data_IF_844483443326
#
_entry.id   IF_844483443326
#
_cell.length_a   1.000
_cell.length_b   1.000
_cell.length_c   1.000
_cell.angle_alpha   90.00
_cell.angle_beta   90.00
_cell.angle_gamma   90.00
#
_symmetry.space_group_name_H-M   'P 1'
#
loop_
_entity.id
_entity.type
_entity.pdbx_description
1 polymer ?
#
# COMPACT_ATOMS: atom_id res chain seq x y z
N UNK A 1 1.83 7.30 10.07
CA UNK A 1 2.13 6.46 11.36
C UNK A 1 0.41 5.21 11.71
N UNK A 2 -0.79 5.78 11.90
CA UNK A 2 -1.57 4.97 11.65
C UNK A 2 -1.61 3.63 10.76
N UNK A 3 -1.53 4.13 10.00
CA UNK A 3 -1.32 3.07 8.83
C UNK A 3 -0.14 1.75 9.00
N UNK A 4 0.84 2.26 9.61
CA UNK A 4 2.25 1.62 9.80
C UNK A 4 1.75 0.41 11.22
N UNK A 5 0.73 1.33 12.01
CA UNK A 5 0.19 0.36 12.98
C UNK A 5 -0.47 -0.71 12.56
N UNK A 6 -1.18 -0.27 11.38
CA UNK A 6 -1.99 -1.67 11.28
C UNK A 6 -1.32 -2.76 9.92
N UNK A 7 -0.03 -1.76 9.49
CA UNK A 7 0.71 -3.28 8.61
C UNK A 7 1.23 -4.25 10.10
N UNK A 8 1.71 -3.34 11.10
CA UNK A 8 2.25 -4.34 11.67
C UNK A 8 1.18 -5.37 12.76
N UNK A 9 0.46 -4.68 12.76
CA UNK A 9 -0.70 -5.88 13.52
C UNK A 9 -0.98 -6.69 12.53
N UNK A 10 -1.87 -6.41 11.12
CA UNK A 10 -1.71 -7.16 10.22
C UNK A 10 -1.27 -8.84 9.88
N UNK A 11 0.48 -8.35 9.86
CA UNK A 11 1.71 -9.28 9.65
C UNK A 11 1.90 -9.81 11.18
N UNK A 12 1.54 -9.36 12.40
CA UNK A 12 1.59 -9.88 13.36
C UNK A 12 0.57 -11.03 13.41
N UNK A 13 -0.49 -10.51 13.09
CA UNK A 13 -1.86 -11.73 13.29
C UNK A 13 -2.13 -12.63 12.27
N UNK A 14 -0.98 -12.54 11.50
CA UNK A 14 -0.60 -13.67 10.62
C UNK A 14 -1.46 -13.69 9.36
N UNK A 15 -2.14 -12.39 8.96
CA UNK A 15 -3.01 -12.33 8.13
C UNK A 15 -2.27 -12.36 6.63
N UNK A 16 -0.82 -11.71 6.29
CA UNK A 16 -0.03 -11.62 5.66
C UNK A 16 0.31 -12.77 5.20
N UNK A 17 0.77 -14.14 6.04
CA UNK A 17 1.22 -15.00 5.95
C UNK A 17 0.12 -15.65 5.47
N UNK A 18 -0.74 -15.85 6.43
CA UNK A 18 -1.86 -16.64 5.82
C UNK A 18 -2.18 -16.49 3.82
N UNK A 19 -2.36 -15.15 3.44
CA UNK A 19 -2.38 -15.06 2.18
C UNK A 19 -1.34 -14.98 0.89
N UNK A 20 -0.16 -15.26 1.86
CA UNK A 20 0.76 -15.63 1.00
C UNK A 20 0.70 -17.80 1.16
N UNK A 21 0.51 -18.27 1.95
CA UNK A 21 -0.04 -19.58 2.14
C UNK A 21 -1.31 -19.75 0.45
N UNK A 22 -2.29 -18.43 0.90
CA UNK A 22 -3.40 -18.97 0.13
C UNK A 22 -3.03 -18.68 -1.31
N UNK A 23 -2.36 -17.71 -1.72
CA UNK A 23 -1.65 -17.25 -3.26
C UNK A 23 -0.53 -18.36 -3.93
N UNK A 24 0.24 -18.63 -3.01
CA UNK A 24 1.25 -19.56 -3.15
C UNK A 24 0.51 -21.54 -3.87
N UNK A 25 -0.71 -21.88 -3.32
CA UNK A 25 -1.31 -22.54 -3.34
C UNK A 25 -2.11 -22.13 -4.72
N UNK A 26 -2.62 -21.37 -4.91
CA UNK A 26 -3.37 -20.92 -6.60
C UNK A 26 -2.68 -20.41 -7.56
N UNK A 27 -1.30 -19.71 -7.31
CA UNK A 27 -0.39 -19.16 -8.04
C UNK A 27 0.45 -20.24 -7.92
N UNK A 28 0.63 -20.47 -9.83
CA UNK A 28 1.97 -21.30 -10.50
C UNK A 28 2.49 -21.28 -10.97
N UNK A 29 2.74 -19.95 -11.50
CA UNK A 29 3.70 -19.20 -12.33
C UNK A 29 4.95 -18.68 -11.56
N UNK A 30 5.39 -17.85 -12.17
CA UNK A 30 6.39 -16.55 -11.58
C UNK A 30 5.71 -15.56 -12.50
N UNK A 31 5.21 -15.43 -14.08
CA UNK A 31 4.52 -14.57 -14.33
C UNK A 31 3.41 -14.05 -13.41
N UNK A 32 2.38 -15.34 -12.99
CA UNK A 32 1.31 -15.16 -12.16
C UNK A 32 1.89 -14.69 -10.58
N UNK A 33 3.30 -14.72 -10.01
CA UNK A 33 2.75 -14.08 -9.03
C UNK A 33 3.34 -12.55 -8.70
N UNK A 34 4.08 -12.02 -10.27
CA UNK A 34 4.33 -11.01 -10.80
C UNK A 34 3.09 -9.77 -11.00
N UNK A 35 2.34 -10.49 -11.42
CA UNK A 35 0.77 -10.26 -11.78
C UNK A 35 0.25 -9.95 -11.10
N UNK A 36 0.11 -11.25 -9.80
CA UNK A 36 -0.77 -11.11 -8.53
C UNK A 36 0.09 -9.91 -7.76
N UNK A 37 1.17 -9.42 -7.96
CA UNK A 37 1.69 -8.47 -7.18
C UNK A 37 1.29 -7.34 -7.50
N UNK A 38 1.43 -7.13 -8.42
CA UNK A 38 0.81 -5.22 -9.59
C UNK A 38 -0.84 -5.28 -8.96
N UNK A 39 -1.84 -6.38 -9.49
CA UNK A 39 -3.07 -6.53 -9.12
C UNK A 39 -3.40 -6.46 -7.63
N UNK A 40 -2.42 -6.72 -6.24
CA UNK A 40 -2.58 -6.42 -5.12
C UNK A 40 -1.96 -4.99 -4.95
N UNK A 41 -1.28 -4.33 -5.60
CA UNK A 41 -1.01 -2.92 -5.64
C UNK A 41 -2.15 -2.19 -6.72
N UNK A 42 -2.49 -2.90 -7.21
CA UNK A 42 -3.85 -1.54 -8.21
C UNK A 42 -4.86 -1.83 -7.47
N UNK A 43 -5.21 -2.63 -6.48
CA UNK A 43 -6.34 -2.88 -5.18
C UNK A 43 -6.14 -1.84 -4.08
N UNK A 44 -4.59 -1.23 -3.71
CA UNK A 44 -4.58 -0.70 -2.61
C UNK A 44 -4.28 0.46 -3.15
N UNK A 45 -5.09 1.66 -4.01
CA UNK A 45 -4.93 2.69 -4.01
C UNK A 45 -4.97 3.91 -3.12
N UNK A 46 -5.37 4.01 -1.90
CA UNK A 46 -5.48 4.91 -1.28
C UNK A 46 -4.74 5.73 -0.92
N UNK A 47 -3.65 4.33 -0.41
CA UNK A 47 -1.89 5.60 0.01
C UNK A 47 -0.88 4.65 -1.00
N UNK A 48 0.41 5.66 -1.30
CA UNK A 48 0.95 4.70 -1.58
C UNK A 48 2.51 3.83 -0.64
N UNK A 49 2.28 4.71 0.48
CA UNK A 49 3.13 4.30 1.45
C UNK A 49 2.43 3.27 2.41
N UNK A 50 1.33 3.82 2.62
CA UNK A 50 0.08 1.97 2.69
C UNK A 50 0.62 1.30 1.72
N UNK A 51 0.10 0.88 0.08
CA UNK A 51 0.65 0.63 -0.55
C UNK A 51 1.33 -0.29 -1.03
N UNK A 52 3.00 0.28 -0.82
CA UNK A 52 3.86 -0.42 -0.03
C UNK A 52 4.66 -1.28 0.14
N UNK A 53 4.23 -0.99 1.89
CA UNK A 53 4.34 -1.88 3.14
C UNK A 53 3.23 -3.10 2.95
N UNK A 54 1.97 -2.99 2.40
CA UNK A 54 1.05 -3.97 2.71
C UNK A 54 1.56 -4.89 1.91
N UNK A 55 1.50 -4.36 0.57
CA UNK A 55 2.34 -5.36 -0.92
C UNK A 55 3.56 -6.17 -0.48
N UNK A 56 3.88 -5.46 -0.25
CA UNK A 56 5.63 -5.71 -0.11
C UNK A 56 5.56 -6.73 1.37
N UNK A 57 5.34 -6.72 2.06
CA UNK A 57 5.12 -7.90 3.30
C UNK A 57 3.90 -8.99 2.88
N UNK A 58 3.00 -8.73 2.25
CA UNK A 58 2.28 -9.81 1.17
C UNK A 58 3.00 -10.54 0.27
N UNK A 59 3.36 -10.03 -0.68
CA UNK A 59 3.81 -10.97 -1.46
C UNK A 59 5.38 -11.26 -1.76
N UNK A 60 6.14 -10.91 -1.00
CA UNK A 60 7.27 -11.00 -0.41
C UNK A 60 7.59 -12.55 -0.38
N UNK A 61 7.05 -13.27 0.26
CA UNK A 61 6.78 -14.97 0.76
C UNK A 61 6.50 -15.85 -0.61
N UNK A 62 5.69 -14.99 -1.40
CA UNK A 62 5.23 -15.41 -2.65
C UNK A 62 6.09 -15.29 -3.98
N UNK A 63 6.79 -13.97 -4.24
CA UNK A 63 7.33 -13.97 -4.85
C UNK A 63 8.92 -14.88 -4.87
N UNK A 64 9.28 -14.95 -3.75
CA UNK A 64 10.70 -15.97 -3.19
C UNK A 64 10.56 -16.91 -3.87
N UNK A 65 9.06 -17.46 -3.25
CA UNK A 65 8.93 -19.12 -3.88
C UNK A 65 9.17 -19.01 -4.93
N UNK A 66 8.69 -18.13 -5.77
CA UNK A 66 9.12 -18.20 -7.54
C UNK A 66 10.20 -17.56 -8.07
N UNK A 67 10.95 -17.64 -7.15
CA UNK A 67 12.48 -17.32 -7.39
C UNK A 67 12.18 -15.37 -8.35
N UNK A 68 11.63 -14.54 -7.73
CA UNK A 68 11.50 -13.20 -8.07
C UNK A 68 12.36 -12.35 -7.52
N UNK A 69 13.37 -11.59 -7.99
CA UNK A 69 14.10 -11.18 -7.40
C UNK A 69 13.61 -10.13 -6.44
N UNK A 70 14.38 -9.37 -5.20
CA UNK A 70 13.85 -8.86 -3.76
C UNK A 70 14.04 -7.49 -4.99
N UNK A 71 15.01 -6.65 -6.07
CA UNK A 71 15.02 -5.70 -6.36
C UNK A 71 13.53 -5.54 -7.81
N UNK A 72 13.02 -7.04 -8.28
CA UNK A 72 11.97 -6.99 -9.04
C UNK A 72 10.67 -6.46 -8.40
N UNK A 73 10.64 -7.18 -6.90
CA UNK A 73 9.70 -7.05 -5.94
C UNK A 73 9.31 -5.36 -5.84
N UNK A 74 10.66 -5.22 -5.14
CA UNK A 74 10.32 -3.66 -5.38
C UNK A 74 9.96 -2.64 -6.14
N UNK A 75 10.25 -3.08 -7.55
CA UNK A 75 10.53 -2.13 -8.63
C UNK A 75 8.97 -2.32 -7.97
N UNK A 76 8.26 -3.64 -8.92
CA UNK A 76 7.07 -3.85 -9.18
C UNK A 76 5.65 -3.06 -8.12
N UNK A 77 6.54 -2.75 -6.72
CA UNK A 77 5.54 -2.21 -5.81
C UNK A 77 5.79 -0.82 -5.79
N UNK A 78 6.63 -0.08 -6.32
CA UNK A 78 6.91 1.22 -6.44
C UNK A 78 5.75 1.48 -7.49
N UNK A 79 6.57 0.83 -8.73
CA UNK A 79 5.65 0.80 -9.67
C UNK A 79 4.10 0.65 -9.90
N UNK A 80 3.41 0.91 -9.32
CA UNK A 80 2.09 0.21 -8.77
C UNK A 80 1.62 1.41 -7.64
N UNK A 81 2.30 1.74 -6.94
CA UNK A 81 2.10 2.66 -5.40
C UNK A 81 2.20 3.91 -5.94
N UNK A 82 2.47 4.59 -6.42
CA UNK A 82 2.63 6.31 -7.03
C UNK A 82 1.75 6.47 -8.37
N UNK A 83 1.93 5.51 -9.13
CA UNK A 83 1.39 6.07 -10.13
C UNK A 83 0.44 5.46 -10.12
N UNK A 84 -0.39 4.30 -9.49
CA UNK A 84 -2.00 4.61 -9.14
C UNK A 84 -2.82 4.90 -8.55
N UNK A 85 -1.81 5.14 -7.44
CA UNK A 85 -2.23 6.63 -6.64
C UNK A 85 -2.42 7.97 -6.88
N UNK A 86 -1.51 8.47 -8.03
CA UNK A 86 -2.05 9.47 -8.58
C UNK A 86 -3.23 9.82 -10.07
N UNK A 87 -3.94 8.21 -10.55
CA UNK A 87 -4.53 8.48 -11.31
C UNK A 87 -6.41 7.57 -10.54
N UNK A 88 -5.80 7.61 -9.25
CA UNK A 88 -7.38 7.14 -8.92
C UNK A 88 -7.56 8.56 -8.21
N UNK A 89 -8.86 8.56 -8.15
CA UNK A 89 -9.83 9.91 -7.65
C UNK A 89 -10.27 9.61 -6.65
N UNK A 90 -10.44 8.61 -6.06
CA UNK A 90 -10.64 8.39 -4.78
C UNK A 90 -9.10 8.37 -3.53
N UNK A 91 -8.02 8.75 -3.62
CA UNK A 91 -6.66 8.48 -2.65
C UNK A 91 -6.17 9.72 -2.46
N UNK A 92 -4.54 9.81 -1.62
CA UNK A 92 -4.47 10.74 -0.57
C UNK A 92 -4.06 11.60 -1.62
N UNK A 93 -3.96 11.02 -2.72
CA UNK A 93 -2.71 12.20 -3.99
C UNK A 93 -4.25 13.02 -4.66
N UNK A 94 -5.37 12.55 -4.84
CA UNK A 94 -6.41 13.13 -5.44
C UNK A 94 -6.81 14.46 -4.38
N UNK A 95 -6.88 13.87 -3.11
CA UNK A 95 -7.40 14.99 -2.12
C UNK A 95 -6.09 16.10 -1.84
N UNK A 96 -5.29 15.59 -2.02
CA UNK A 96 -3.56 17.03 -1.78
C UNK A 96 -4.08 17.53 -2.96
N UNK A 97 -3.78 17.15 -4.27
CA UNK A 97 -3.76 17.50 -5.89
C UNK A 97 -4.82 18.93 -5.95
N UNK A 98 -5.62 18.59 -5.35
CA UNK A 98 -7.30 19.52 -5.26
C UNK A 98 -7.13 20.58 -4.54
N UNK A 99 -6.52 20.51 -3.45
CA UNK A 99 -6.29 21.46 -2.67
C UNK A 99 -5.75 23.02 -3.20
N UNK A 100 -4.93 22.58 -4.24
CA UNK A 100 -3.42 23.37 -5.32
C UNK A 100 -4.88 24.55 -5.70
N UNK A 101 -6.11 23.48 -6.25
CA UNK A 101 -6.25 24.73 -7.39
C UNK A 101 -7.35 25.58 -6.53
N UNK A 102 -6.88 27.17 -7.05
CA UNK A 102 -8.40 27.94 -6.39
C UNK A 102 -8.95 28.28 -7.46
N UNK A 103 -10.15 28.97 -7.48
CA UNK A 103 -11.12 29.08 -8.16
C UNK A 103 -11.90 28.24 -8.75
N UNK A 104 -11.64 27.32 -8.93
CA UNK A 104 -12.04 26.05 -9.66
C UNK A 104 -12.71 24.72 -8.75
N UNK A 105 -13.30 24.02 -9.32
CA UNK A 105 -13.29 22.35 -9.27
C UNK A 105 -12.07 21.67 -9.07
N UNK A 106 -11.31 21.57 -8.33
CA UNK A 106 -10.67 20.95 -8.60
C UNK A 106 -9.82 19.60 -8.28
N UNK A 107 -11.31 19.04 -7.87
CA UNK A 107 -11.96 17.61 -8.06
C UNK A 107 -11.70 17.25 -9.52
N UNK A 108 -12.82 17.97 -10.39
CA UNK A 108 -13.17 17.81 -12.05
C UNK A 108 -11.77 18.37 -12.39
N UNK A 109 -11.00 19.13 -12.08
CA UNK A 109 -9.59 18.95 -12.76
C UNK A 109 -8.84 17.86 -12.72
N UNK A 110 -8.59 17.49 -11.63
CA UNK A 110 -7.60 16.05 -11.38
C UNK A 110 -8.05 15.04 -12.17
N UNK A 111 -9.85 14.97 -12.08
CA UNK A 111 -10.07 13.45 -13.01
C UNK A 111 -10.07 14.00 -14.76
N UNK A 112 -10.27 14.85 -14.77
CA UNK A 112 -10.04 15.70 -16.39
C UNK A 112 -8.10 15.23 -16.86
N UNK A 113 -7.70 15.47 -15.88
CA UNK A 113 -6.22 15.47 -15.98
C UNK A 113 -5.52 13.67 -16.22
N UNK A 114 -6.57 12.77 -15.84
CA UNK A 114 -5.78 11.56 -15.52
C UNK A 114 -5.80 10.98 -17.20
N UNK A 115 -6.72 11.24 -17.98
CA UNK A 115 -6.00 10.54 -19.07
C UNK A 115 -4.75 11.00 -19.69
N UNK A 116 -4.21 11.89 -19.36
CA UNK A 116 -2.88 13.12 -19.46
C UNK A 116 -1.72 12.40 -19.17
N UNK A 117 -2.33 12.29 -17.73
CA UNK A 117 -0.98 11.64 -16.81
C UNK A 117 -0.03 10.58 -17.47
N UNK A 118 0.97 10.68 -18.58
CA UNK A 118 1.14 9.61 -19.43
C UNK A 118 2.47 9.07 -18.41
N UNK A 119 2.84 9.56 -17.90
CA UNK A 119 3.93 8.75 -16.34
C UNK A 119 3.03 7.57 -16.14
N UNK A 120 2.02 7.49 -15.65
CA UNK A 120 1.40 6.94 -14.87
C UNK A 120 0.77 5.57 -15.88
N UNK A 121 0.08 6.06 -16.86
CA UNK A 121 -0.21 4.99 -17.69
C UNK A 121 0.77 4.51 -18.32
N UNK A 122 1.76 4.70 -19.30
CA UNK A 122 3.08 3.92 -19.48
C UNK A 122 3.62 3.27 -18.63
N UNK A 123 3.71 3.26 -17.73
CA UNK A 123 4.79 2.81 -16.32
C UNK A 123 3.72 1.50 -16.51
N UNK A 124 2.39 1.79 -15.73
CA UNK A 124 1.45 0.79 -15.78
C UNK A 124 1.81 -0.29 -17.23
N UNK A 125 1.48 0.44 -18.72
CA UNK A 125 1.51 -0.79 -19.41
C UNK A 125 3.16 -1.40 -19.53
N UNK A 126 3.83 -0.43 -19.34
CA UNK A 126 5.42 -0.84 -19.28
C UNK A 126 5.80 -1.87 -18.80
N UNK A 127 5.58 -1.81 -17.61
CA UNK A 127 5.26 -2.82 -16.15
C UNK A 127 4.40 -4.69 -16.50
N UNK A 128 3.19 -3.94 -17.03
CA UNK A 128 2.43 -5.18 -17.57
C UNK A 128 3.13 -6.00 -18.60
N UNK A 129 3.63 -5.30 -19.65
CA UNK A 129 4.32 -5.27 -20.80
C UNK A 129 5.54 -6.43 -20.59
N UNK A 130 6.35 -5.72 -19.64
CA UNK A 130 7.60 -6.48 -19.33
C UNK A 130 7.55 -7.69 -18.21
N UNK A 131 6.64 -7.90 -17.75
CA UNK A 131 6.43 -8.99 -16.95
C UNK A 131 5.87 -9.92 -17.88
N UNK A 132 4.72 -9.98 -19.16
CA UNK A 132 4.31 -10.73 -19.74
C UNK A 132 5.49 -11.54 -20.80
N UNK A 133 5.91 -10.16 -21.75
CA UNK A 133 6.85 -10.79 -22.45
C UNK A 133 8.25 -11.10 -21.59
N UNK A 134 8.61 -11.19 -20.40
CA UNK A 134 9.53 -12.08 -19.52
C UNK A 134 10.64 -11.34 -19.95
N UNK A 135 10.77 -10.04 -20.53
CA UNK A 135 11.95 -9.28 -20.41
C UNK A 135 12.41 -8.14 -19.62
N UNK A 136 13.61 -8.22 -19.32
CA UNK A 136 14.33 -7.64 -18.10
C UNK A 136 15.20 -6.79 -18.92
N UNK A 137 15.59 -5.61 -18.17
CA UNK A 137 16.61 -4.58 -19.18
C UNK A 137 17.72 -3.67 -17.74
N UNK A 138 18.89 -3.34 -18.50
CA UNK A 138 19.78 -2.89 -17.18
C UNK A 138 20.52 -3.86 -15.90
N UNK A 139 20.04 -3.35 -15.17
CA UNK A 139 20.54 -4.16 -13.92
C UNK A 139 20.09 -4.97 -13.52
N UNK A 140 18.15 -4.81 -13.40
CA UNK A 140 17.42 -5.48 -13.09
C UNK A 140 17.60 -7.52 -13.74
N UNK A 141 18.01 -7.26 -15.30
CA UNK A 141 18.33 -9.02 -15.97
C UNK A 141 19.35 -9.23 -14.91
N UNK A 142 20.39 -8.67 -14.37
CA UNK A 142 21.37 -9.04 -13.54
C UNK A 142 20.89 -10.00 -12.20
N UNK A 143 19.78 -8.81 -11.73
CA UNK A 143 19.44 -9.34 -10.42
C UNK A 143 18.56 -10.69 -11.01
N UNK A 144 17.10 -10.89 -11.70
CA UNK A 144 16.57 -11.59 -11.79
C UNK A 144 17.54 -12.89 -12.26
N UNK A 145 18.26 -13.12 -13.14
CA UNK A 145 19.48 -14.01 -13.83
C UNK A 145 20.01 -14.66 -12.37
N UNK A 146 19.94 -13.63 -11.47
CA UNK A 146 20.73 -14.68 -10.14
C UNK A 146 19.39 -15.05 -8.76
N UNK A 147 18.33 -14.46 -9.10
CA UNK A 147 17.29 -15.26 -8.61
C UNK A 147 16.83 -16.32 -8.57
N UNK A 148 17.40 -16.74 -9.97
CA UNK A 148 16.38 -18.20 -10.81
C UNK A 148 17.67 -19.27 -10.58
N UNK A 149 19.01 -18.18 -9.93
CA UNK A 149 20.02 -19.28 -9.58
C UNK A 149 19.68 -19.84 -7.89
N UNK A 150 18.80 -19.01 -7.09
CA UNK A 150 18.33 -18.94 -5.60
C UNK A 150 19.19 -17.58 -5.00
N UNK A 151 19.96 -16.67 -5.81
CA UNK A 151 20.28 -15.48 -4.60
C UNK A 151 19.19 -14.27 -5.73
N UNK A 152 18.07 -14.26 -4.54
CA UNK A 152 17.33 -13.23 -4.24
C UNK A 152 17.60 -12.08 -4.09
N UNK A 153 18.83 -11.63 -3.71
CA UNK A 153 19.42 -10.19 -3.28
C UNK A 153 21.13 -9.97 -4.32
N UNK A 154 21.54 -10.75 -4.59
CA UNK A 154 22.41 -10.63 -5.53
C UNK A 154 23.77 -9.68 -4.96
N UNK A 155 23.35 -8.70 -3.57
CA UNK A 155 24.33 -8.02 -3.01
C UNK A 155 24.31 -8.57 -2.02
N UNK A 156 25.99 -8.18 -1.24
CA UNK A 156 26.60 -9.24 -0.88
C UNK A 156 25.92 -8.28 1.10
N UNK A 157 25.64 -7.42 0.83
CA UNK A 157 24.73 -6.96 2.04
C UNK A 157 23.63 -7.24 2.80
N UNK A 158 22.92 -8.05 2.14
CA UNK A 158 21.34 -8.72 1.99
C UNK A 158 20.88 -7.65 2.90
N UNK A 159 20.29 -6.72 2.98
CA UNK A 159 19.23 -5.98 3.97
C UNK A 159 18.10 -6.72 4.11
N UNK A 160 18.18 -6.17 5.44
CA UNK A 160 16.81 -7.09 5.69
C UNK A 160 16.59 -8.62 5.77
N UNK A 161 17.58 -9.50 5.16
CA UNK A 161 17.76 -10.84 5.63
C UNK A 161 18.03 -11.29 6.50
N UNK A 162 18.48 -10.46 7.96
CA UNK A 162 18.33 -10.40 9.06
C UNK A 162 17.13 -9.90 9.53
N UNK A 163 16.21 -10.14 9.41
CA UNK A 163 15.14 -9.71 10.01
C UNK A 163 14.15 -10.62 10.43
N UNK A 164 14.51 -10.73 11.63
CA UNK A 164 13.64 -12.19 12.61
C UNK A 164 12.04 -11.75 12.10
N UNK A 165 11.83 -12.96 11.26
CA UNK A 165 10.06 -12.62 10.86
C UNK A 165 9.51 -12.50 12.42
N UNK A 166 8.75 -12.01 12.70
CA UNK A 166 7.81 -11.53 13.82
C UNK A 166 7.30 -12.79 14.34
N UNK A 167 7.21 -12.99 15.83
CA UNK A 167 6.55 -14.40 16.02
C UNK A 167 4.87 -13.80 15.77
N UNK A 168 4.40 -14.58 14.54
CA UNK A 168 3.56 -14.75 13.47
C UNK A 168 1.98 -15.59 14.61
N UNK A 169 0.77 -15.26 14.54
CA UNK A 169 -0.03 -16.18 15.16
C UNK A 169 -0.15 -17.02 14.07
N UNK A 170 -0.15 -18.56 14.28
CA UNK A 170 -0.86 -19.48 13.94
C UNK A 170 -2.82 -19.53 13.33
N UNK A 171 -3.19 -18.49 14.26
CA UNK A 171 -4.56 -18.67 13.94
C UNK A 171 -5.22 -17.62 12.79
N UNK A 172 -3.75 -16.71 12.18
CA UNK A 172 -4.38 -16.00 11.03
C UNK A 172 -4.89 -16.47 9.75
N UNK A 173 -5.30 -15.70 9.41
CA UNK A 173 -6.41 -16.29 7.84
C UNK A 173 -6.22 -15.06 6.91
N UNK A 174 -6.72 -15.35 5.43
CA UNK A 174 -6.78 -14.25 4.96
C UNK A 174 -7.71 -13.41 5.20
N UNK A 175 -8.77 -13.02 5.96
CA UNK A 175 -9.67 -12.57 6.46
C UNK A 175 -9.05 -11.16 7.21
N UNK A 176 -7.86 -11.78 8.11
CA UNK A 176 -7.07 -10.85 8.65
C UNK A 176 -6.45 -10.06 8.25
N UNK A 177 -6.26 -10.14 7.01
CA UNK A 177 -5.19 -9.24 6.13
C UNK A 177 -6.59 -8.49 5.50
N UNK A 178 -7.53 -8.80 4.83
CA UNK A 178 -8.36 -7.94 4.20
C UNK A 178 -9.73 -7.25 4.73
N UNK A 179 -9.99 -7.89 5.56
CA UNK A 179 -11.17 -7.01 6.67
C UNK A 179 -10.72 -5.80 7.04
N UNK A 180 -9.32 -5.74 7.63
CA UNK A 180 -8.54 -4.31 7.66
C UNK A 180 -8.13 -3.37 6.50
N UNK A 181 -7.91 -3.65 5.54
CA UNK A 181 -8.01 -3.27 4.51
C UNK A 181 -8.95 -2.07 3.82
N UNK A 182 -10.20 -3.41 3.55
CA UNK A 182 -11.64 -3.09 3.13
C UNK A 182 -12.11 -1.49 4.59
N UNK A 183 -12.34 -2.39 5.74
CA UNK A 183 -12.29 -1.20 6.68
C UNK A 183 -11.52 0.28 6.51
N UNK A 184 -9.95 -0.03 6.13
CA UNK A 184 -9.68 1.36 6.22
C UNK A 184 -9.92 2.32 5.05
N UNK A 185 -10.56 1.45 3.91
CA UNK A 185 -10.70 2.11 2.92
C UNK A 185 -12.47 3.08 3.03
N UNK A 186 -13.13 2.05 3.31
CA UNK A 186 -14.45 2.60 3.72
C UNK A 186 -14.18 3.74 4.91
N UNK A 187 -13.57 3.53 5.77
CA UNK A 187 -13.73 4.43 7.09
C UNK A 187 -13.11 5.78 6.13
N UNK A 188 -11.50 6.11 5.23
CA UNK A 188 -10.95 6.99 5.18
C UNK A 188 -11.97 7.71 3.86
N UNK A 189 -12.86 7.00 2.68
CA UNK A 189 -14.15 7.22 2.31
C UNK A 189 -15.12 8.33 2.62
N UNK A 190 -15.68 7.85 4.37
CA UNK A 190 -16.67 8.13 4.92
C UNK A 190 -16.06 9.77 5.66
N UNK A 191 -14.78 9.23 5.73
CA UNK A 191 -14.55 10.50 6.42
C UNK A 191 -13.98 11.70 5.71
N UNK A 192 -13.78 11.45 4.21
CA UNK A 192 -13.77 12.57 3.12
C UNK A 192 -15.05 12.83 3.01
N UNK A 193 -15.85 11.92 2.65
CA UNK A 193 -17.54 12.70 2.29
C UNK A 193 -17.70 13.59 3.68
N UNK A 194 -17.32 12.76 4.83
CA UNK A 194 -17.95 13.69 6.19
C UNK A 194 -17.14 15.31 5.92
N UNK A 195 -16.03 15.49 5.77
CA UNK A 195 -15.47 16.55 5.86
C UNK A 195 -15.55 17.64 4.64
N UNK A 196 -16.25 16.99 3.79
CA UNK A 196 -16.78 17.62 2.60
C UNK A 196 -18.40 18.01 2.59
N UNK A 197 -19.25 17.46 3.42
CA UNK A 197 -20.07 18.01 3.78
C UNK A 197 -21.66 17.45 3.22
N UNK A 198 -21.22 15.99 2.50
CA UNK A 198 -22.41 15.05 2.26
C UNK A 198 -23.50 15.17 3.30
N UNK A 199 -23.20 14.78 4.33
CA UNK A 199 -24.32 14.58 5.28
C UNK A 199 -24.67 15.81 5.44
N UNK A 200 -24.05 16.75 5.11
CA UNK A 200 -25.11 18.11 5.61
C UNK A 200 -26.19 18.61 3.64
N UNK A 201 -26.04 17.58 3.14
CA UNK A 201 -27.33 17.82 1.53
C UNK A 201 -26.17 18.12 0.26
N UNK A 202 -24.69 17.75 0.46
CA UNK A 202 -23.94 18.07 -0.96
C UNK A 202 -24.07 16.98 -1.71
N UNK A 203 -23.86 16.76 -2.87
CA UNK A 203 -23.91 16.15 -3.54
C UNK A 203 -22.69 15.38 -3.56
N UNK A 204 -22.47 13.89 -3.63
CA UNK A 204 -21.24 13.20 -3.71
C UNK A 204 -19.77 13.54 -4.61
N UNK A 205 -20.36 14.13 -5.91
CA UNK A 205 -18.85 15.06 -6.08
C UNK A 205 -18.68 16.00 -5.49
N UNK A 206 -19.52 17.01 -5.30
CA UNK A 206 -19.22 18.05 -4.67
C UNK A 206 -18.87 18.42 -3.36
N UNK A 207 -19.04 17.19 -2.23
CA UNK A 207 -18.44 16.83 -1.34
C UNK A 207 -17.03 16.34 -1.33
N UNK A 208 -16.74 15.54 -1.95
CA UNK A 208 -15.14 14.67 -2.46
C UNK A 208 -14.76 16.03 -2.67
N UNK A 209 -15.10 16.91 -3.67
CA UNK A 209 -14.04 17.93 -3.90
C UNK A 209 -13.81 19.06 -3.03
N UNK A 210 -14.53 19.06 -2.33
CA UNK A 210 -14.34 19.93 -1.15
C UNK A 210 -13.91 19.21 0.02
N UNK A 211 -13.58 18.11 0.40
CA UNK A 211 -13.34 17.30 1.45
C UNK A 211 -11.74 17.86 1.49
N UNK A 212 -11.79 18.24 3.08
CA UNK A 212 -10.49 18.15 4.07
C UNK A 212 -9.82 17.06 3.82
N UNK A 213 -8.66 16.44 3.19
CA UNK A 213 -8.22 15.13 2.69
C UNK A 213 -6.99 14.98 4.01
N UNK A 214 -6.69 15.97 4.52
CA UNK A 214 -5.99 15.50 5.81
C UNK A 214 -6.39 15.17 6.97
N UNK A 215 -7.98 15.83 7.26
CA UNK A 215 -8.77 15.51 8.23
C UNK A 215 -9.67 14.41 8.29
N UNK A 216 -10.11 13.70 6.88
CA UNK A 216 -11.14 13.09 6.36
C UNK A 216 -9.77 11.63 6.33
N UNK A 217 -8.49 11.66 5.70
CA UNK A 217 -7.55 10.43 5.88
C UNK A 217 -7.29 10.02 7.31
N UNK A 218 -6.85 11.18 8.23
CA UNK A 218 -6.87 10.74 9.55
C UNK A 218 -7.91 10.22 10.52
N UNK A 219 -9.11 10.75 10.04
CA UNK A 219 -10.06 10.30 10.91
C UNK A 219 -10.39 9.01 10.60
N UNK A 220 -10.18 8.93 9.23
CA UNK A 220 -10.82 7.27 8.63
C UNK A 220 -9.92 6.49 9.12
N UNK A 221 -8.40 6.95 9.17
CA UNK A 221 -7.52 6.01 9.65
C UNK A 221 -7.50 5.46 11.08
N UNK A 222 -7.83 6.25 11.91
CA UNK A 222 -8.15 6.42 13.35
C UNK A 222 -9.28 5.01 13.46
N UNK A 223 -10.45 5.34 12.80
CA UNK A 223 -11.59 4.83 13.12
C UNK A 223 -11.48 3.01 12.15
N UNK A 224 -10.55 2.77 11.19
CA UNK A 224 -10.33 1.95 10.81
C UNK A 224 -9.33 1.06 11.56
N UNK A 225 -8.17 1.77 12.34
CA UNK A 225 -7.37 1.38 13.13
C UNK A 225 -8.33 0.55 14.59
N UNK A 226 -9.44 1.14 15.04
CA UNK A 226 -10.36 1.25 15.99
C UNK A 226 -10.98 -0.69 15.38
N UNK A 227 -11.68 -0.25 14.07
CA UNK A 227 -12.19 -1.66 13.73
C UNK A 227 -11.38 -3.29 14.21
N UNK A 228 -10.45 -2.74 13.36
CA UNK A 228 -8.71 -3.51 13.21
C UNK A 228 -8.93 -4.39 14.55
N UNK A 229 -8.15 -3.22 15.43
CA UNK A 229 -8.35 -3.64 17.18
C UNK A 229 -9.41 -4.61 17.44
N UNK A 230 -10.64 -4.02 17.09
CA UNK A 230 -11.95 -5.01 17.53
C UNK A 230 -11.88 -6.15 16.94
N UNK A 231 -11.55 -6.56 15.50
CA UNK A 231 -12.03 -7.31 15.18
C UNK A 231 -10.66 -8.42 15.57
N UNK A 232 -10.02 -8.08 15.65
CA UNK A 232 -8.60 -9.14 16.41
C UNK A 232 -8.72 -9.59 17.78
N UNK A 233 -9.40 -8.75 19.06
CA UNK A 233 -9.97 -9.01 20.03
C UNK A 233 -11.15 -10.50 19.80
N UNK A 234 -12.23 -9.67 18.91
CA UNK A 234 -12.95 -10.24 19.33
C UNK A 234 -13.05 -12.02 18.60
N UNK A 235 -12.14 -12.22 17.24
CA UNK A 235 -11.42 -13.18 16.61
C UNK A 235 -10.25 -13.88 17.94
N UNK A 236 -9.88 -13.35 18.44
CA UNK A 236 -8.75 -13.89 19.39
C UNK A 236 -7.59 -13.83 18.97
N UNK A 237 -7.16 -13.63 17.91
CA UNK A 237 -5.90 -13.81 17.20
C UNK A 237 -4.93 -12.40 17.67
N UNK A 238 -5.36 -11.30 18.47
CA UNK A 238 -4.27 -11.09 18.94
C UNK A 238 -4.64 -10.38 20.27
N UNK A 239 -3.83 -10.23 21.34
CA UNK A 239 -3.84 -9.40 22.65
C UNK A 239 -4.26 -8.36 22.35
N UNK A 240 -4.64 -7.67 23.44
CA UNK A 240 -4.87 -6.01 23.60
C UNK A 240 -3.48 -5.39 23.06
N UNK A 241 -2.71 -6.74 24.20
CA UNK A 241 -1.05 -5.73 25.07
C UNK A 241 -0.35 -6.02 23.24
N UNK A 242 -0.44 -7.08 22.56
CA UNK A 242 0.40 -7.22 21.36
C UNK A 242 -0.18 -6.06 19.86
N UNK A 243 -1.33 -5.87 20.58
CA UNK A 243 -1.87 -4.50 19.10
C UNK A 243 -1.14 -3.29 19.51
N UNK A 244 -1.09 -3.17 21.20
CA UNK A 244 -0.32 -1.79 21.70
C UNK A 244 1.08 -1.90 21.37
N UNK A 245 1.39 -3.32 21.48
CA UNK A 245 3.30 -3.17 20.97
C UNK A 245 3.55 -2.77 19.60
N UNK A 246 2.17 -3.01 18.68
CA UNK A 246 2.50 -2.91 17.19
C UNK A 246 2.63 -1.00 16.99
N UNK A 247 2.08 -0.26 18.25
CA UNK A 247 2.27 1.15 18.02
C UNK A 247 3.68 1.73 17.74
N UNK A 248 4.36 1.10 18.84
CA UNK A 248 5.69 2.29 18.96
C UNK A 248 6.62 1.37 17.53
N UNK A 249 6.27 0.31 17.02
CA UNK A 249 6.74 -0.51 15.91
C UNK A 249 6.13 0.01 14.69
N UNK A 250 5.21 0.33 14.35
CA UNK A 250 4.40 1.00 13.09
C UNK A 250 4.76 2.90 13.24
N UNK A 251 5.22 3.03 14.53
CA UNK A 251 5.67 4.70 13.92
C UNK A 251 6.66 4.36 13.92
N UNK A 252 8.24 3.36 13.92
CA UNK A 252 9.58 3.24 13.74
C UNK A 252 8.96 2.95 12.12
N UNK A 253 8.37 2.28 11.83
CA UNK A 253 8.36 2.12 10.17
C UNK A 253 8.08 3.16 9.28
N UNK A 254 7.27 4.30 10.02
CA UNK A 254 7.21 5.39 9.09
C UNK A 254 8.33 6.49 9.76
N UNK A 255 9.38 6.37 10.29
CA UNK A 255 9.70 7.57 10.93
C UNK A 255 10.79 7.91 9.25
N UNK A 256 11.39 7.00 8.00
CA UNK A 256 11.65 7.70 7.02
C UNK A 256 10.63 8.38 6.14
N UNK A 257 9.70 7.56 6.16
CA UNK A 257 8.51 8.76 5.15
C UNK A 257 8.45 10.23 6.23
N UNK A 258 8.31 10.25 7.83
CA UNK A 258 7.80 11.68 8.04
C UNK A 258 9.11 12.22 8.14
N UNK A 259 10.48 12.07 8.04
CA UNK A 259 11.46 12.93 7.76
C UNK A 259 11.63 13.41 6.35
N UNK A 260 11.20 12.66 5.36
CA UNK A 260 11.10 12.94 3.89
C UNK A 260 10.18 14.32 3.74
N UNK A 261 8.88 13.86 4.72
CA UNK A 261 7.63 15.17 4.50
C UNK A 261 8.61 16.67 5.29
N UNK A 262 8.70 16.31 6.38
CA UNK A 262 8.92 17.28 7.03
C UNK A 262 10.24 18.22 6.28
N UNK A 263 11.14 17.67 5.67
CA UNK A 263 12.05 18.30 4.82
C UNK A 263 11.89 18.55 3.68
N UNK A 264 10.53 18.19 3.08
CA UNK A 264 9.96 18.59 1.90
C UNK A 264 9.09 19.87 2.09
N UNK A 265 8.73 19.83 3.16
CA UNK A 265 8.15 21.03 3.91
C UNK A 265 8.78 22.20 4.25
N UNK A 266 10.19 21.82 4.94
CA UNK A 266 10.86 22.86 5.16
C UNK A 266 11.40 23.33 3.75
N UNK A 267 11.30 23.03 2.90
CA UNK A 267 12.34 23.42 1.73
C UNK A 267 11.31 24.55 0.83
N UNK A 268 9.51 23.69 1.08
CA UNK A 268 8.84 25.10 0.60
C UNK A 268 9.03 26.25 1.27
N UNK A 269 8.62 26.21 2.55
CA UNK A 269 8.86 26.90 3.72
C UNK A 269 9.99 27.95 3.38
N UNK A 270 11.00 28.04 3.04
CA UNK A 270 12.37 28.52 2.58
C UNK A 270 12.13 29.40 1.30
#
# INVERSE_FOLDING_TARGET
VVLGIMVCMMNKAGGSAAFGRWASVHIKTRIGAQLATIVLGVLIFIDDYFNCLTVGSVMRPVTDKFKVSRAKLAYLIDATAAPICIIAPISSWAAAVTGFVEGEDGFSIFVRAIPYNFYAILTIVMMIGMVLLQTEFGSMKFHEKNALKGDLYTTPGRPYDTEKQPEVSVRGTVLDLLIPIISLIICCMVGMLYTGGFFSGEDFVTAFSQSDASLGLTMGSFFGLLITIGLYQVRRVLKFSECMACIPEGFKSMVPAIMILSFAWTLKAM
#
